data_IF_307971953133
#
_entry.id   IF_307971953133
#
_cell.length_a   1.000
_cell.length_b   1.000
_cell.length_c   1.000
_cell.angle_alpha   90.00
_cell.angle_beta   90.00
_cell.angle_gamma   90.00
#
_symmetry.space_group_name_H-M   'P 1'
#
loop_
_entity.id
_entity.type
_entity.pdbx_description
1 polymer ?
#
# COMPACT_ATOMS: atom_id res chain seq x y z
N UNK A 1 4.60 -10.95 16.60
CA UNK A 1 5.78 -10.81 15.48
C UNK A 1 6.26 -11.17 17.26
N UNK A 2 7.53 -11.68 17.60
CA UNK A 2 8.04 -12.11 19.18
C UNK A 2 8.54 -10.33 19.63
N UNK A 3 8.06 -9.66 20.45
CA UNK A 3 8.51 -8.79 20.83
C UNK A 3 10.39 -8.91 21.20
N UNK A 4 11.07 -7.66 20.88
CA UNK A 4 12.54 -7.83 20.90
C UNK A 4 12.58 -6.88 22.11
N UNK A 5 13.29 -7.38 23.47
CA UNK A 5 13.01 -6.81 24.36
C UNK A 5 14.64 -5.85 24.83
N UNK A 6 14.11 -4.99 25.68
CA UNK A 6 14.45 -3.68 25.54
C UNK A 6 16.03 -3.82 26.87
N UNK A 7 17.40 -3.87 26.12
CA UNK A 7 18.41 -3.84 27.19
C UNK A 7 18.48 -3.39 28.29
N UNK A 8 19.14 -3.23 29.78
CA UNK A 8 19.18 -1.95 30.28
C UNK A 8 20.53 -1.66 29.96
N UNK A 9 20.40 -0.54 30.27
CA UNK A 9 21.26 0.77 30.02
C UNK A 9 21.09 1.20 28.19
N UNK A 10 21.06 2.40 28.61
CA UNK A 10 20.98 3.52 27.61
C UNK A 10 21.69 3.18 26.36
N UNK A 11 23.49 2.84 26.66
CA UNK A 11 24.28 2.33 25.61
C UNK A 11 24.15 0.99 24.95
N UNK A 12 23.55 0.15 25.44
CA UNK A 12 23.33 -1.04 25.31
C UNK A 12 22.02 -0.89 24.44
N UNK A 13 20.89 -0.22 24.52
CA UNK A 13 19.96 0.21 23.60
C UNK A 13 20.47 0.79 22.54
N UNK A 14 20.77 1.85 22.53
CA UNK A 14 21.39 2.51 21.04
C UNK A 14 22.62 1.67 20.05
N UNK A 15 23.01 0.91 20.66
CA UNK A 15 23.91 0.01 20.29
C UNK A 15 22.78 -1.29 19.72
N UNK A 16 21.47 -1.91 19.76
CA UNK A 16 20.67 -2.31 19.46
C UNK A 16 20.05 -1.60 18.54
N UNK A 17 19.63 -0.53 18.76
CA UNK A 17 18.84 0.20 17.41
C UNK A 17 20.25 0.61 16.49
N UNK A 18 21.33 0.13 16.75
CA UNK A 18 22.16 0.60 15.54
C UNK A 18 22.61 -0.89 15.03
N UNK A 19 22.83 -1.97 15.86
CA UNK A 19 22.19 -3.42 14.78
C UNK A 19 21.07 -3.39 13.79
N UNK A 20 19.97 -3.29 14.63
CA UNK A 20 18.87 -3.04 13.62
C UNK A 20 18.90 -2.40 12.54
N UNK A 21 19.06 -1.44 12.84
CA UNK A 21 19.52 -0.15 11.29
C UNK A 21 20.23 -0.76 10.36
N UNK A 22 21.74 -1.59 10.29
CA UNK A 22 22.71 -1.91 10.29
C UNK A 22 21.75 -3.18 9.01
N UNK A 23 21.33 -4.15 9.78
CA UNK A 23 20.48 -5.51 9.37
C UNK A 23 19.53 -4.86 8.57
N UNK A 24 18.82 -3.50 8.04
CA UNK A 24 17.64 -2.96 7.61
C UNK A 24 18.11 -2.85 6.50
N UNK A 25 19.68 -1.75 6.39
CA UNK A 25 20.42 -0.88 5.50
C UNK A 25 20.55 -2.39 4.76
N UNK A 26 21.52 -3.50 5.31
CA UNK A 26 21.95 -4.49 5.08
C UNK A 26 20.92 -5.50 4.01
N UNK A 27 19.57 -5.79 3.94
CA UNK A 27 18.43 -6.20 3.35
C UNK A 27 17.83 -6.04 2.26
N UNK A 28 17.79 -4.37 2.58
CA UNK A 28 17.08 -3.04 1.64
C UNK A 28 18.58 -3.24 0.19
N UNK A 29 19.81 -3.25 0.82
CA UNK A 29 20.92 -3.53 0.22
C UNK A 29 20.98 -5.02 -0.98
N UNK A 30 20.70 -5.76 0.21
CA UNK A 30 20.56 -7.43 -0.51
C UNK A 30 19.52 -7.35 -1.40
N UNK A 31 18.15 -7.04 -1.05
CA UNK A 31 17.54 -6.85 -2.10
C UNK A 31 17.04 -6.34 -3.85
N UNK A 32 18.32 -5.33 -3.45
CA UNK A 32 17.94 -3.97 -4.81
C UNK A 32 19.23 -4.90 -5.38
N UNK A 33 20.55 -5.50 -4.57
CA UNK A 33 21.28 -6.49 -5.14
C UNK A 33 21.19 -7.34 -6.19
N UNK A 34 20.16 -8.40 -5.56
CA UNK A 34 19.57 -9.69 -6.24
C UNK A 34 18.74 -8.81 -7.23
N UNK A 35 17.57 -7.70 -7.05
CA UNK A 35 17.21 -7.51 -8.49
C UNK A 35 17.79 -7.19 -9.38
N UNK A 36 18.83 -6.22 -9.35
CA UNK A 36 19.97 -6.14 -10.15
C UNK A 36 20.71 -7.11 -10.97
N UNK A 37 21.01 -8.67 -10.15
CA UNK A 37 21.06 -9.52 -10.64
C UNK A 37 20.16 -10.21 -11.77
N UNK A 38 19.06 -10.35 -11.52
CA UNK A 38 17.89 -10.61 -11.98
C UNK A 38 18.11 -9.65 -13.01
N UNK A 39 18.00 -8.69 -13.24
CA UNK A 39 18.18 -7.62 -14.52
C UNK A 39 19.15 -7.88 -15.84
N UNK A 40 20.23 -8.22 -14.81
CA UNK A 40 21.76 -8.62 -15.82
C UNK A 40 21.61 -10.00 -16.42
N UNK A 41 20.69 -11.24 -15.99
CA UNK A 41 20.69 -12.14 -16.00
C UNK A 41 19.32 -11.90 -17.68
N UNK A 42 18.47 -11.30 -17.44
CA UNK A 42 17.45 -11.01 -18.16
C UNK A 42 18.13 -10.82 -19.71
N UNK A 43 19.10 -9.29 -18.97
CA UNK A 43 20.09 -8.80 -20.63
C UNK A 43 20.74 -9.75 -20.55
N UNK A 44 21.78 -10.54 -20.33
CA UNK A 44 22.55 -11.92 -20.50
C UNK A 44 21.59 -12.63 -21.26
N UNK A 45 20.14 -13.26 -20.86
CA UNK A 45 19.16 -14.34 -21.82
C UNK A 45 19.48 -13.36 -23.00
N UNK A 46 19.30 -12.09 -23.38
CA UNK A 46 18.89 -11.63 -24.42
C UNK A 46 20.14 -11.53 -25.38
N UNK A 47 21.19 -11.22 -25.03
CA UNK A 47 22.24 -11.43 -25.57
C UNK A 47 22.81 -12.68 -26.08
N UNK A 48 22.69 -13.50 -25.20
CA UNK A 48 23.05 -15.22 -25.70
C UNK A 48 21.64 -15.20 -26.84
N UNK A 49 20.49 -14.77 -26.78
CA UNK A 49 19.34 -14.98 -27.88
C UNK A 49 19.96 -14.34 -29.25
N UNK A 50 20.72 -13.20 -29.09
CA UNK A 50 21.21 -12.20 -29.91
C UNK A 50 22.07 -13.07 -30.57
N UNK A 51 22.80 -13.87 -30.06
CA UNK A 51 24.40 -13.90 -30.51
C UNK A 51 24.14 -15.54 -31.24
N UNK A 52 22.73 -16.24 -31.04
CA UNK A 52 22.30 -17.10 -31.07
C UNK A 52 22.16 -17.23 -32.94
N UNK A 53 21.12 -16.20 -33.19
CA UNK A 53 21.06 -15.57 -34.34
C UNK A 53 21.83 -15.15 -35.26
N UNK A 54 23.09 -13.94 -34.63
CA UNK A 54 23.61 -13.48 -35.80
C UNK A 54 25.06 -13.88 -36.01
N UNK A 55 25.29 -14.88 -34.87
CA UNK A 55 26.55 -15.80 -35.45
C UNK A 55 26.59 -16.84 -36.41
N UNK A 56 27.73 -17.49 -36.69
CA UNK A 56 27.61 -18.23 -37.88
C UNK A 56 27.73 -19.52 -37.28
N UNK A 57 26.98 -20.39 -37.79
CA UNK A 57 26.26 -21.46 -37.49
C UNK A 57 27.44 -22.64 -36.81
N UNK A 58 28.08 -22.99 -35.80
CA UNK A 58 28.65 -23.68 -35.92
C UNK A 58 28.22 -24.59 -33.98
N UNK A 59 27.87 -26.03 -34.44
CA UNK A 59 27.41 -27.26 -33.50
C UNK A 59 27.63 -26.49 -32.01
N UNK A 60 29.45 -26.63 -31.81
CA UNK A 60 30.04 -26.21 -30.31
C UNK A 60 29.01 -24.90 -30.05
N UNK A 61 29.12 -23.85 -30.73
CA UNK A 61 28.75 -22.53 -29.76
C UNK A 61 27.46 -22.26 -30.18
N UNK A 62 26.67 -23.17 -30.80
CA UNK A 62 24.77 -23.52 -30.61
C UNK A 62 24.67 -23.85 -29.35
N UNK A 63 25.09 -25.04 -28.67
CA UNK A 63 24.98 -25.66 -28.03
C UNK A 63 25.71 -24.99 -26.77
N UNK A 64 26.71 -24.22 -26.56
CA UNK A 64 27.03 -23.25 -25.64
C UNK A 64 26.06 -22.10 -25.09
N UNK A 65 25.38 -21.62 -26.14
CA UNK A 65 24.23 -20.65 -26.10
C UNK A 65 23.13 -21.25 -25.25
N UNK A 66 22.44 -22.54 -26.58
CA UNK A 66 21.49 -23.11 -25.34
C UNK A 66 21.08 -22.78 -23.99
N UNK A 67 22.83 -23.86 -23.19
CA UNK A 67 23.30 -23.65 -21.92
C UNK A 67 22.92 -22.25 -21.13
N UNK A 68 23.75 -21.32 -21.66
CA UNK A 68 23.72 -19.88 -21.37
C UNK A 68 22.10 -19.22 -20.78
N UNK A 69 21.08 -19.72 -22.23
CA UNK A 69 19.82 -19.28 -22.15
C UNK A 69 19.36 -19.77 -21.29
N UNK A 70 19.43 -21.29 -21.31
CA UNK A 70 18.55 -21.45 -19.88
C UNK A 70 19.59 -21.65 -18.90
N UNK A 71 20.53 -21.43 -18.30
CA UNK A 71 21.34 -21.02 -17.16
C UNK A 71 20.88 -19.04 -17.02
N UNK A 72 20.86 -18.17 -17.86
CA UNK A 72 19.75 -16.92 -17.78
C UNK A 72 18.40 -16.87 -17.37
N UNK A 73 17.91 -18.39 -17.53
CA UNK A 73 16.22 -17.93 -17.55
C UNK A 73 15.89 -18.88 -16.40
N UNK A 74 16.87 -19.55 -15.72
CA UNK A 74 16.88 -20.31 -14.48
C UNK A 74 17.63 -19.35 -13.71
N UNK A 75 18.42 -18.25 -13.19
CA UNK A 75 19.09 -17.55 -12.57
C UNK A 75 18.30 -16.27 -12.39
N UNK A 76 17.35 -15.80 -13.64
CA UNK A 76 16.58 -14.77 -13.71
C UNK A 76 15.15 -15.07 -12.49
N UNK A 77 14.76 -16.26 -13.04
CA UNK A 77 13.34 -16.83 -12.14
C UNK A 77 13.88 -16.93 -10.63
N UNK A 78 15.06 -17.26 -10.00
CA UNK A 78 15.81 -17.68 -9.06
C UNK A 78 15.77 -16.18 -8.19
N UNK A 79 16.62 -15.03 -9.03
CA UNK A 79 16.99 -14.20 -8.17
C UNK A 79 15.49 -13.32 -7.81
N UNK A 80 14.56 -13.51 -8.79
CA UNK A 80 13.35 -12.83 -9.04
C UNK A 80 12.48 -13.50 -7.43
N UNK A 81 12.21 -14.46 -7.16
CA UNK A 81 11.93 -14.54 -6.22
C UNK A 81 12.82 -14.76 -4.76
N UNK A 82 14.10 -15.14 -4.92
CA UNK A 82 14.52 -14.37 -3.68
C UNK A 82 14.85 -12.96 -3.30
N UNK A 83 14.42 -11.84 -4.26
CA UNK A 83 14.09 -10.53 -4.18
C UNK A 83 12.73 -10.37 -3.33
N UNK A 84 11.99 -11.11 -3.72
CA UNK A 84 10.60 -11.15 -3.31
C UNK A 84 10.60 -11.42 -1.54
N UNK A 85 11.26 -13.03 -1.60
CA UNK A 85 11.45 -13.00 -0.40
C UNK A 85 11.79 -12.47 1.01
N UNK A 86 13.35 -11.23 0.58
CA UNK A 86 13.90 -10.84 1.32
C UNK A 86 13.02 -9.33 1.06
N UNK A 87 12.35 -9.26 0.08
CA UNK A 87 10.99 -8.04 0.62
C UNK A 87 10.57 -8.51 1.51
N UNK A 88 10.13 -9.16 2.11
CA UNK A 88 9.45 -9.61 2.58
C UNK A 88 10.17 -9.70 3.85
N UNK A 89 11.08 -9.85 4.08
CA UNK A 89 11.98 -9.80 5.32
C UNK A 89 12.59 -8.49 5.59
N UNK A 90 12.97 -7.82 4.80
CA UNK A 90 13.13 -6.46 4.93
C UNK A 90 11.68 -5.54 5.27
N UNK A 91 10.33 -5.61 5.06
CA UNK A 91 9.23 -5.26 5.87
C UNK A 91 9.35 -5.70 7.27
N UNK A 92 9.35 -6.61 7.62
CA UNK A 92 9.06 -7.47 8.81
C UNK A 92 10.19 -6.47 9.67
N UNK A 93 11.87 -6.78 9.28
CA UNK A 93 12.75 -5.68 9.84
C UNK A 93 12.75 -4.64 10.04
N UNK A 94 12.15 -3.61 9.43
CA UNK A 94 11.83 -2.39 9.39
C UNK A 94 10.48 -2.11 10.59
N UNK A 95 9.35 -2.69 10.59
CA UNK A 95 8.69 -2.86 11.53
C UNK A 95 8.89 -3.09 12.92
N UNK A 96 10.04 -4.26 13.37
CA UNK A 96 10.48 -4.46 13.73
C UNK A 96 11.57 -3.00 14.91
N UNK A 97 12.53 -2.42 13.66
CA UNK A 97 13.24 -1.64 13.73
C UNK A 97 12.55 -0.32 14.44
N UNK A 98 11.09 0.12 13.60
CA UNK A 98 10.42 1.23 14.39
C UNK A 98 9.75 1.26 15.62
N UNK A 99 9.28 0.09 15.91
CA UNK A 99 8.70 -0.65 17.13
C UNK A 99 9.74 -0.77 18.18
N UNK A 100 10.93 -1.21 17.88
CA UNK A 100 12.28 -1.13 18.85
C UNK A 100 12.50 0.65 19.43
N UNK A 101 12.42 1.45 18.55
CA UNK A 101 12.89 3.03 18.13
C UNK A 101 11.32 3.72 19.62
N UNK A 102 10.20 3.18 18.81
CA UNK A 102 9.35 3.43 19.90
C UNK A 102 9.62 3.54 20.99
N UNK A 103 9.79 2.13 22.00
CA UNK A 103 9.76 1.70 22.91
C UNK A 103 10.98 2.09 23.39
N UNK A 104 12.01 2.79 22.67
CA UNK A 104 13.34 3.35 23.78
C UNK A 104 12.75 5.09 24.00
N UNK A 105 11.65 5.18 23.34
CA UNK A 105 11.52 6.89 23.74
C UNK A 105 10.49 6.65 25.05
N UNK A 106 9.65 5.45 25.13
CA UNK A 106 8.86 5.05 26.20
C UNK A 106 7.92 4.14 26.06
N UNK A 107 7.64 3.28 27.36
CA UNK A 107 6.29 2.46 26.92
C UNK A 107 4.82 2.81 26.42
N UNK A 108 4.99 4.33 26.93
CA UNK A 108 3.94 4.63 26.55
C UNK A 108 3.98 5.80 25.12
N UNK A 109 4.93 5.35 24.74
CA UNK A 109 5.28 5.95 22.94
C UNK A 109 4.86 5.91 22.01
N UNK A 110 3.92 6.23 21.51
CA UNK A 110 3.70 6.15 19.40
C UNK A 110 4.15 6.57 19.04
N UNK A 111 4.21 6.24 17.80
CA UNK A 111 4.82 6.91 16.05
C UNK A 111 3.24 7.36 15.65
N UNK A 112 3.42 8.56 15.42
CA UNK A 112 2.30 9.58 14.43
C UNK A 112 2.70 9.86 13.38
N UNK A 113 3.58 9.87 12.56
CA UNK A 113 4.24 10.70 11.71
C UNK A 113 5.43 10.25 11.58
N UNK A 114 6.30 10.81 10.63
CA UNK A 114 7.78 11.26 9.95
C UNK A 114 8.20 12.00 11.59
N UNK A 115 9.24 11.36 12.21
CA UNK A 115 10.17 11.76 13.39
C UNK A 115 9.25 12.24 14.49
N UNK A 116 7.48 11.96 14.58
CA UNK A 116 6.82 12.85 15.67
C UNK A 116 6.19 11.47 16.50
N UNK A 117 5.92 11.57 17.60
CA UNK A 117 5.36 10.65 19.01
C UNK A 117 4.46 11.39 19.40
N UNK A 118 3.62 10.93 19.58
CA UNK A 118 2.30 10.37 20.91
C UNK A 118 3.06 9.69 22.04
N UNK A 119 3.11 10.86 23.20
CA UNK A 119 3.38 10.03 24.96
C UNK A 119 2.10 9.93 25.43
N UNK A 120 1.40 9.40 25.72
CA UNK A 120 0.39 8.88 26.62
C UNK A 120 1.03 9.43 28.04
N UNK A 121 0.38 10.40 28.63
CA UNK A 121 0.78 10.44 29.95
C UNK A 121 -0.54 10.24 31.38
N UNK A 122 -0.64 10.65 32.16
CA UNK A 122 -1.82 10.24 33.00
C UNK A 122 -2.90 11.13 32.70
N UNK A 123 -2.78 12.16 32.66
CA UNK A 123 -4.12 13.34 32.27
C UNK A 123 -4.04 13.35 30.71
N UNK A 124 -2.98 13.47 30.25
CA UNK A 124 -2.79 14.21 28.71
C UNK A 124 -2.18 13.59 27.79
N UNK A 125 -2.34 14.07 26.65
CA UNK A 125 -1.75 13.56 25.45
C UNK A 125 -0.65 14.56 25.10
N UNK A 126 0.60 13.89 24.81
CA UNK A 126 1.88 14.85 24.15
C UNK A 126 1.86 14.62 23.03
N UNK A 127 2.00 15.56 22.17
CA UNK A 127 3.34 15.76 20.57
C UNK A 127 3.75 16.20 20.82
N UNK A 128 5.27 14.85 20.35
CA UNK A 128 6.15 15.81 20.30
C UNK A 128 7.49 14.91 19.21
N UNK A 129 7.90 15.62 19.04
CA UNK A 129 9.59 15.26 18.62
C UNK A 129 10.10 14.27 18.57
N UNK A 130 10.86 13.07 18.22
CA UNK A 130 11.26 12.00 18.52
C UNK A 130 12.67 12.50 19.28
N UNK A 131 13.20 13.39 18.84
CA UNK A 131 14.37 14.30 18.99
C UNK A 131 13.59 15.20 20.54
N UNK A 132 14.54 15.11 21.50
CA UNK A 132 14.10 15.85 23.13
C UNK A 132 14.32 16.93 22.44
N UNK A 133 15.11 17.51 21.73
CA UNK A 133 16.02 18.88 21.32
C UNK A 133 15.21 20.16 20.67
N UNK A 134 14.20 19.56 20.23
CA UNK A 134 13.10 20.40 19.49
C UNK A 134 11.83 20.34 20.30
N UNK A 135 11.69 22.13 20.47
CA UNK A 135 11.00 22.97 21.21
C UNK A 135 9.19 22.43 21.23
N UNK A 136 9.08 21.94 19.58
CA UNK A 136 7.77 22.27 19.95
C UNK A 136 6.85 20.70 20.49
N UNK A 137 6.01 21.12 21.41
CA UNK A 137 5.34 20.34 22.50
C UNK A 137 4.16 20.80 22.42
N UNK A 138 3.22 19.68 22.06
CA UNK A 138 1.74 19.78 22.05
C UNK A 138 0.82 19.30 23.14
N UNK A 139 0.07 19.88 23.82
CA UNK A 139 -0.32 19.05 25.35
C UNK A 139 -1.70 19.60 24.85
N UNK A 140 -2.50 18.38 25.07
CA UNK A 140 -3.87 18.17 24.71
C UNK A 140 -4.22 17.58 26.03
N UNK A 141 -5.07 18.40 26.61
CA UNK A 141 -6.26 17.18 27.90
C UNK A 141 -6.82 15.93 27.70
N UNK A 142 -7.09 14.74 28.10
CA UNK A 142 -7.71 13.43 27.46
C UNK A 142 -9.32 13.61 27.37
N UNK A 143 -9.73 14.86 28.17
CA UNK A 143 -11.32 15.40 28.28
C UNK A 143 -11.73 16.21 26.53
N UNK A 144 -10.73 16.44 25.58
CA UNK A 144 -10.97 17.02 24.76
C UNK A 144 -10.67 16.20 23.35
N UNK A 145 -9.99 14.58 23.82
CA UNK A 145 -9.96 13.88 22.60
C UNK A 145 -10.73 13.04 22.40
N UNK A 146 -10.86 12.24 21.55
CA UNK A 146 -11.62 11.02 21.18
C UNK A 146 -11.00 10.42 20.56
N UNK A 147 -10.94 8.97 20.95
CA UNK A 147 -9.98 7.67 20.14
C UNK A 147 -10.50 6.77 19.52
N UNK A 148 -10.33 6.45 18.32
CA UNK A 148 -11.32 5.75 17.47
C UNK A 148 -10.54 4.69 16.91
N UNK A 149 -11.04 3.52 16.72
CA UNK A 149 -10.48 2.44 16.44
C UNK A 149 -10.84 2.16 15.24
N UNK A 150 -9.70 2.35 14.01
CA UNK A 150 -10.24 2.41 12.58
C UNK A 150 -9.33 0.91 11.91
N UNK A 151 -10.08 0.22 10.94
CA UNK A 151 -9.52 -1.19 10.17
C UNK A 151 -9.76 -0.91 8.66
N UNK A 152 -8.21 -0.59 8.42
CA UNK A 152 -8.44 0.00 7.16
C UNK A 152 -8.41 -1.57 5.88
N UNK A 153 -8.70 -1.61 5.40
CA UNK A 153 -9.14 -2.64 4.20
C UNK A 153 -8.71 -2.63 3.10
N UNK A 154 -7.74 -3.06 2.25
CA UNK A 154 -7.61 -3.31 0.84
C UNK A 154 -8.92 -3.44 -0.15
N UNK A 155 -9.39 -4.79 0.57
CA UNK A 155 -10.33 -5.57 0.00
C UNK A 155 -11.44 -6.03 1.35
N UNK A 156 -12.93 -6.05 0.73
CA UNK A 156 -13.73 -6.53 1.60
C UNK A 156 -13.53 -7.83 2.25
N UNK A 157 -12.38 -8.59 1.91
CA UNK A 157 -12.32 -10.23 2.24
C UNK A 157 -10.90 -9.76 3.03
N UNK A 158 -10.61 -8.61 2.95
CA UNK A 158 -9.11 -8.61 3.83
C UNK A 158 -9.26 -8.76 4.83
N UNK A 159 -8.33 -8.93 5.90
CA UNK A 159 -8.13 -9.02 7.32
C UNK A 159 -7.71 -7.61 7.83
N UNK A 160 -7.42 -6.60 7.02
CA UNK A 160 -7.02 -5.18 7.24
C UNK A 160 -6.08 -4.64 7.98
N UNK A 161 -5.49 -3.74 7.89
CA UNK A 161 -4.47 -2.61 9.03
C UNK A 161 -5.43 -2.10 9.82
N UNK A 162 -4.99 -2.75 11.74
CA UNK A 162 -5.62 -1.48 12.38
C UNK A 162 -4.83 0.05 13.27
N UNK A 163 -5.43 0.73 13.00
CA UNK A 163 -4.92 1.82 13.37
C UNK A 163 -5.71 2.71 14.45
N UNK A 164 -5.23 3.34 15.17
CA UNK A 164 -6.11 4.42 16.12
C UNK A 164 -5.87 5.76 15.96
N UNK A 165 -6.76 6.01 15.16
CA UNK A 165 -7.09 7.75 14.95
C UNK A 165 -7.59 8.25 16.71
N UNK A 166 -6.50 9.66 16.73
CA UNK A 166 -7.03 10.40 17.76
C UNK A 166 -7.38 11.90 16.79
N UNK A 167 -8.34 12.33 17.10
CA UNK A 167 -9.22 13.15 17.26
C UNK A 167 -8.73 14.11 18.24
N UNK A 168 -8.34 15.33 17.31
CA UNK A 168 -7.95 16.55 18.32
C UNK A 168 -8.49 17.52 18.07
N UNK A 169 -8.76 18.85 18.86
CA UNK A 169 -9.13 20.60 18.62
C UNK A 169 -8.12 20.82 17.91
N UNK A 170 -8.52 21.63 16.35
CA UNK A 170 -7.82 22.19 15.45
C UNK A 170 -6.22 23.05 16.49
N UNK A 171 -7.33 24.13 16.96
CA UNK A 171 -6.11 24.73 17.89
C UNK A 171 -5.08 24.22 18.71
N UNK A 172 -4.99 22.79 18.50
CA UNK A 172 -3.52 22.65 19.22
C UNK A 172 -2.33 22.01 18.17
N UNK A 173 -2.97 22.23 16.57
CA UNK A 173 -2.30 21.57 15.91
C UNK A 173 -2.20 22.32 14.33
N UNK A 174 -3.30 23.19 13.95
CA UNK A 174 -3.46 24.15 13.34
C UNK A 174 -3.21 25.79 13.65
N UNK A 175 -2.56 26.69 13.31
CA UNK A 175 -2.33 27.81 13.98
C UNK A 175 -3.50 28.65 13.12
N UNK A 176 -4.90 27.70 12.50
CA UNK A 176 -6.02 28.95 12.27
C UNK A 176 -6.55 28.43 13.01
N UNK A 177 -7.88 29.56 13.02
CA UNK A 177 -8.97 29.80 14.30
C UNK A 177 -9.80 29.23 13.16
N UNK A 178 -10.75 28.43 13.42
CA UNK A 178 -12.08 28.09 12.51
C UNK A 178 -11.73 27.11 11.68
N UNK A 179 -10.23 25.85 12.12
CA UNK A 179 -10.37 24.71 11.46
C UNK A 179 -10.94 23.67 11.76
N UNK A 180 -11.39 22.75 10.74
CA UNK A 180 -11.98 21.21 11.25
C UNK A 180 -11.27 20.48 11.84
N UNK A 181 -11.31 19.76 13.22
CA UNK A 181 -10.84 18.75 14.34
C UNK A 181 -9.69 18.20 13.03
N UNK A 182 -8.75 17.94 13.82
CA UNK A 182 -7.52 17.27 13.75
C UNK A 182 -7.69 15.92 13.89
N UNK A 183 -7.32 15.06 12.59
CA UNK A 183 -7.03 13.57 12.63
C UNK A 183 -5.38 13.26 12.61
N UNK A 184 -5.17 12.40 13.87
CA UNK A 184 -3.82 11.59 14.21
C UNK A 184 -3.88 10.69 14.24
N UNK A 185 -3.21 10.31 13.13
CA UNK A 185 -3.64 8.39 12.82
C UNK A 185 -1.72 7.98 13.46
N UNK A 186 -2.08 6.82 14.42
CA UNK A 186 -1.33 5.47 14.98
C UNK A 186 -1.82 3.92 14.16
N UNK A 187 -0.24 3.28 14.28
CA UNK A 187 -0.61 2.25 14.07
C UNK A 187 -1.54 1.25 15.62
N UNK A 188 -2.48 0.22 15.29
CA UNK A 188 -3.01 -0.03 16.24
C UNK A 188 -2.21 -1.39 17.14
N UNK A 189 -0.98 -0.92 17.49
CA UNK A 189 -0.63 -2.25 18.87
C UNK A 189 -1.32 -2.31 19.98
N UNK A 190 -0.97 -3.65 20.41
CA UNK A 190 -1.81 -4.08 21.40
C UNK A 190 -1.04 -2.98 22.70
N UNK A 191 -0.39 -3.02 22.70
CA UNK A 191 0.44 -2.23 23.83
C UNK A 191 -0.55 -0.77 23.99
N UNK A 192 -0.77 -0.14 22.67
CA UNK A 192 -1.63 1.17 22.88
C UNK A 192 -2.77 1.10 23.33
N UNK A 193 -3.67 -0.33 22.86
CA UNK A 193 -5.14 -0.66 23.41
C UNK A 193 -5.53 -1.13 25.32
N UNK A 194 -3.87 -1.59 25.49
CA UNK A 194 -3.98 -1.88 27.00
C UNK A 194 -3.66 -0.25 27.81
N UNK A 195 -2.94 0.37 27.34
CA UNK A 195 -2.56 1.76 27.72
C UNK A 195 -4.06 2.44 27.77
N UNK A 196 -4.68 2.97 26.85
CA UNK A 196 -6.26 3.24 26.59
C UNK A 196 -7.39 2.68 27.68
N UNK A 197 -7.23 1.12 27.61
CA UNK A 197 -7.92 0.56 28.65
C UNK A 197 -7.46 1.17 29.68
N UNK A 198 -6.58 0.68 30.74
CA UNK A 198 -5.98 1.09 31.92
C UNK A 198 -5.84 2.69 32.28
N UNK A 199 -6.01 3.90 31.35
CA UNK A 199 -6.05 4.79 31.52
C UNK A 199 -7.97 4.99 31.64
N UNK A 200 -8.48 4.52 31.20
CA UNK A 200 -9.87 4.74 31.12
C UNK A 200 -10.48 4.99 29.92
N UNK A 201 -9.91 5.30 28.78
CA UNK A 201 -9.85 6.18 27.84
C UNK A 201 -10.65 5.37 26.72
N UNK A 202 -12.19 6.26 26.88
CA UNK A 202 -13.21 5.69 25.68
C UNK A 202 -12.37 5.04 24.35
N UNK A 203 -12.96 3.83 23.50
CA UNK A 203 -12.38 3.77 22.21
C UNK A 203 -13.69 3.10 21.25
N UNK A 204 -13.54 3.98 20.65
CA UNK A 204 -14.69 3.73 19.65
C UNK A 204 -14.71 3.21 18.39
N UNK A 205 -15.71 2.62 17.78
CA UNK A 205 -15.19 2.04 16.67
C UNK A 205 -14.98 0.46 16.76
N UNK A 206 -14.63 -0.02 16.01
CA UNK A 206 -14.32 -1.64 15.93
C UNK A 206 -13.30 -1.98 16.63
N UNK A 207 -13.45 -2.99 17.78
CA UNK A 207 -12.09 -3.50 18.43
C UNK A 207 -11.31 -4.46 17.51
N UNK A 208 -9.78 -4.27 17.81
CA UNK A 208 -9.50 -5.43 17.29
C UNK A 208 -9.40 -6.94 18.22
N UNK A 209 -9.38 -8.17 17.23
CA UNK A 209 -9.47 -9.24 18.51
C UNK A 209 -9.12 -9.30 19.28
N UNK A 210 -9.20 -10.12 20.29
CA UNK A 210 -8.10 -10.39 21.47
C UNK A 210 -6.99 -11.24 20.69
N UNK A 211 -5.68 -11.56 22.04
CA UNK A 211 -5.10 -12.02 21.63
C UNK A 211 -4.82 -13.48 22.07
N UNK A 212 -4.82 -14.36 20.76
CA UNK A 212 -5.23 -15.99 20.23
C UNK A 212 -6.71 -16.32 19.66
N UNK A 213 -7.55 -14.60 19.14
CA UNK A 213 -8.52 -15.43 18.64
C UNK A 213 -8.23 -15.05 17.27
N UNK A 214 -8.80 -16.32 16.22
CA UNK A 214 -8.33 -16.71 15.07
C UNK A 214 -9.92 -15.55 14.11
N UNK A 215 -9.31 -14.71 13.41
CA UNK A 215 -10.54 -13.90 13.14
C UNK A 215 -11.60 -14.64 12.33
N UNK A 216 -12.83 -14.59 12.13
CA UNK A 216 -13.64 -15.05 11.22
C UNK A 216 -12.82 -14.44 9.66
N UNK A 217 -13.09 -15.45 8.86
CA UNK A 217 -13.55 -14.82 7.42
C UNK A 217 -14.22 -13.99 7.47
N UNK A 218 -14.74 -13.18 7.73
CA UNK A 218 -15.99 -12.50 7.30
C UNK A 218 -15.93 -11.90 5.96
N UNK A 219 -16.65 -13.02 4.59
CA UNK A 219 -16.94 -11.89 3.19
C UNK A 219 -17.99 -10.95 3.57
N UNK A 220 -17.64 -9.64 2.87
CA UNK A 220 -18.94 -8.97 3.04
C UNK A 220 -19.46 -9.29 1.53
N UNK A 221 -20.66 -9.25 1.46
CA UNK A 221 -21.17 -9.89 -0.20
C UNK A 221 -21.44 -8.61 -0.46
N UNK A 222 -21.23 -8.05 -1.68
CA UNK A 222 -21.48 -7.01 -2.26
C UNK A 222 -23.13 -7.27 -2.94
N UNK A 223 -24.05 -5.82 -2.92
CA UNK A 223 -25.56 -5.85 -3.05
C UNK A 223 -25.11 -5.29 -4.37
N UNK A 224 -24.66 -4.28 -4.61
CA UNK A 224 -24.45 -3.40 -6.12
C UNK A 224 -22.76 -3.27 -6.27
N UNK A 225 -22.66 -2.63 -7.38
CA UNK A 225 -21.24 -2.62 -8.00
C UNK A 225 -21.49 -1.34 -9.12
N UNK A 226 -20.93 -0.31 -9.03
CA UNK A 226 -20.81 0.66 -9.44
C UNK A 226 -18.98 1.09 -10.24
N UNK A 227 -19.20 1.31 -11.45
CA UNK A 227 -18.15 1.44 -11.91
C UNK A 227 -17.87 2.80 -12.52
N UNK A 228 -17.13 3.33 -12.35
CA UNK A 228 -16.42 4.75 -13.08
C UNK A 228 -15.54 4.64 -13.79
N UNK A 229 -15.31 4.84 -15.23
CA UNK A 229 -13.89 4.40 -16.02
C UNK A 229 -12.88 6.07 -16.30
N UNK A 230 -12.02 5.07 -16.24
CA UNK A 230 -10.98 6.49 -15.94
C UNK A 230 -10.60 6.48 -17.44
N UNK A 231 -10.93 7.49 -18.48
CA UNK A 231 -10.77 7.65 -19.88
C UNK A 231 -9.70 7.95 -20.09
N UNK A 232 -8.72 8.90 -19.57
CA UNK A 232 -7.53 9.05 -19.46
C UNK A 232 -6.71 7.95 -19.82
N UNK A 233 -6.44 7.67 -18.14
CA UNK A 233 -5.55 6.12 -18.33
C UNK A 233 -5.98 5.22 -19.21
N UNK A 234 -7.63 4.79 -19.91
CA UNK A 234 -7.57 4.28 -20.45
C UNK A 234 -7.51 4.18 -21.90
N UNK A 235 -7.39 5.41 -22.27
CA UNK A 235 -6.68 5.79 -23.53
C UNK A 235 -5.34 5.73 -23.63
N UNK A 236 -4.75 6.11 -22.46
CA UNK A 236 -2.75 5.72 -22.20
C UNK A 236 -2.74 4.24 -22.87
N UNK A 237 -3.41 3.91 -21.91
CA UNK A 237 -3.33 1.79 -21.94
C UNK A 237 -4.14 1.82 -23.18
N UNK A 238 -4.59 1.84 -24.25
CA UNK A 238 -4.96 1.46 -25.71
C UNK A 238 -3.93 1.97 -26.46
N UNK A 239 -3.09 3.22 -26.02
CA UNK A 239 -2.06 3.66 -26.95
C UNK A 239 -1.15 3.00 -26.88
N UNK A 240 -0.71 2.38 -25.67
CA UNK A 240 0.52 1.59 -25.28
C UNK A 240 -0.25 -0.05 -25.93
N UNK A 241 -1.02 -0.56 -25.89
CA UNK A 241 -1.38 -1.33 -26.15
C UNK A 241 -1.83 -1.75 -28.06
N UNK A 242 -1.88 -0.61 -28.28
CA UNK A 242 -1.62 -0.26 -29.86
C UNK A 242 -0.52 -0.34 -30.65
N UNK A 243 0.79 0.30 -30.10
CA UNK A 243 1.98 0.34 -30.03
C UNK A 243 2.47 -0.86 -30.26
N UNK A 244 2.40 -1.55 -29.32
CA UNK A 244 3.05 -2.98 -28.27
C UNK A 244 2.59 -3.86 -29.77
N UNK A 245 1.43 -4.04 -29.66
CA UNK A 245 0.62 -4.75 -30.96
C UNK A 245 1.52 -4.83 -32.73
N UNK A 246 1.52 -3.56 -32.81
CA UNK A 246 2.22 -3.40 -34.41
C UNK A 246 4.01 -3.99 -33.50
N UNK A 247 4.14 -3.76 -32.98
CA UNK A 247 5.87 -4.20 -32.39
C UNK A 247 6.04 -6.17 -32.32
N UNK A 248 4.84 -6.66 -31.99
CA UNK A 248 4.75 -7.99 -31.91
C UNK A 248 3.98 -8.11 -33.70
N UNK A 249 3.53 -7.36 -34.41
CA UNK A 249 3.33 -8.07 -35.95
C UNK A 249 4.28 -7.60 -36.53
N UNK A 250 5.35 -6.77 -36.26
CA UNK A 250 6.58 -6.72 -36.68
C UNK A 250 7.49 -7.45 -36.46
N UNK A 251 7.68 -8.15 -35.25
CA UNK A 251 8.56 -9.34 -35.04
C UNK A 251 7.64 -10.56 -35.84
N UNK A 252 6.75 -10.73 -35.76
CA UNK A 252 6.14 -11.70 -37.01
C UNK A 252 6.57 -11.76 -38.07
N UNK A 253 6.39 -10.87 -39.12
CA UNK A 253 7.02 -10.49 -40.35
C UNK A 253 8.61 -10.72 -40.73
N UNK A 254 9.46 -9.99 -39.29
CA UNK A 254 10.95 -10.46 -39.17
C UNK A 254 10.87 -11.94 -39.36
N UNK A 255 10.85 -12.66 -38.71
CA UNK A 255 10.51 -14.06 -38.24
C UNK A 255 10.06 -14.50 -39.35
N UNK A 256 9.30 -14.05 -40.67
CA UNK A 256 8.61 -15.14 -41.41
C UNK A 256 9.24 -14.97 -42.72
N UNK A 257 9.99 -13.39 -42.75
CA UNK A 257 10.24 -13.03 -43.99
C UNK A 257 12.12 -12.75 -44.11
N UNK A 258 12.91 -12.58 -43.01
CA UNK A 258 14.12 -13.22 -42.53
C UNK A 258 14.51 -14.05 -41.58
N UNK A 259 14.54 -14.80 -42.21
CA UNK A 259 14.59 -16.44 -41.67
C UNK A 259 16.18 -16.33 -41.17
N UNK A 260 16.92 -15.97 -40.80
CA UNK A 260 18.39 -15.82 -40.25
C UNK A 260 18.19 -14.54 -38.97
N UNK A 261 16.93 -13.82 -38.59
CA UNK A 261 16.55 -13.04 -37.88
C UNK A 261 15.48 -13.82 -37.00
N UNK A 262 14.85 -14.68 -36.96
CA UNK A 262 13.68 -15.08 -36.51
C UNK A 262 13.70 -15.18 -35.33
N UNK A 263 14.50 -15.37 -34.27
CA UNK A 263 14.65 -15.34 -32.62
C UNK A 263 14.57 -13.76 -32.36
N UNK A 264 14.66 -12.84 -33.16
CA UNK A 264 14.97 -11.26 -33.19
C UNK A 264 13.61 -10.97 -33.48
N UNK A 265 12.76 -11.04 -34.30
CA UNK A 265 11.25 -11.67 -34.76
C UNK A 265 10.87 -12.05 -33.34
N UNK A 266 10.68 -13.10 -32.44
CA UNK A 266 10.83 -13.79 -31.23
C UNK A 266 10.97 -12.85 -30.34
N UNK A 267 12.39 -12.28 -30.18
CA UNK A 267 12.01 -11.55 -28.80
C UNK A 267 11.12 -10.31 -29.17
N UNK A 268 11.00 -9.42 -30.19
CA UNK A 268 9.87 -8.31 -30.55
C UNK A 268 8.76 -8.82 -29.93
N UNK A 269 8.25 -10.12 -30.45
CA UNK A 269 7.15 -10.91 -30.27
C UNK A 269 6.68 -11.16 -28.75
N UNK A 270 7.97 -11.30 -28.09
CA UNK A 270 7.48 -11.86 -26.51
C UNK A 270 7.60 -10.81 -25.93
N UNK A 271 8.81 -9.17 -26.16
CA UNK A 271 8.44 -7.96 -25.72
C UNK A 271 7.48 -7.72 -25.38
N UNK A 272 6.77 -7.21 -26.95
CA UNK A 272 5.62 -7.12 -27.77
C UNK A 272 4.18 -7.17 -26.89
N UNK A 273 4.11 -8.68 -26.57
CA UNK A 273 3.14 -9.27 -25.67
C UNK A 273 3.37 -9.36 -24.67
N UNK A 274 4.11 -9.00 -23.60
CA UNK A 274 4.74 -8.75 -22.45
C UNK A 274 4.08 -7.67 -22.06
N UNK A 275 4.39 -5.98 -22.59
CA UNK A 275 3.76 -4.85 -22.90
C UNK A 275 2.34 -4.78 -23.35
N UNK A 276 1.89 -5.49 -24.15
CA UNK A 276 0.30 -6.23 -24.69
C UNK A 276 -0.76 -6.18 -23.44
N UNK A 277 0.37 -7.53 -22.99
CA UNK A 277 -0.77 -8.24 -21.54
C UNK A 277 -0.75 -7.19 -20.36
N UNK A 278 0.31 -6.32 -20.04
CA UNK A 278 0.35 -5.13 -19.13
C UNK A 278 -0.55 -4.03 -19.75
N UNK A 279 -0.40 -3.67 -20.06
CA UNK A 279 -1.56 -2.39 -20.80
C UNK A 279 -3.27 -3.11 -20.45
N UNK A 280 -3.02 -4.09 -20.88
CA UNK A 280 -4.72 -4.61 -20.75
C UNK A 280 -4.86 -4.66 -19.72
N UNK A 281 -3.74 -5.26 -18.78
CA UNK A 281 -3.87 -5.39 -17.09
C UNK A 281 -4.24 -3.96 -16.71
N UNK A 282 -3.79 -3.19 -17.15
CA UNK A 282 -3.77 -1.64 -17.18
C UNK A 282 -5.10 -1.31 -16.91
N UNK A 283 -5.41 -1.34 -18.36
CA UNK A 283 -6.94 -0.71 -19.06
C UNK A 283 -7.73 -1.65 -17.80
N UNK A 284 -7.98 -2.98 -17.92
CA UNK A 284 -8.85 -3.47 -16.66
C UNK A 284 -9.02 -2.71 -15.21
N UNK A 285 -7.84 -2.16 -15.09
CA UNK A 285 -7.45 -2.06 -13.88
C UNK A 285 -8.23 -0.42 -13.55
N UNK A 286 -8.24 0.22 -14.43
CA UNK A 286 -8.00 1.71 -14.78
C UNK A 286 -9.56 2.20 -14.71
N UNK A 287 -10.45 1.40 -13.87
CA UNK A 287 -11.76 1.84 -13.08
C UNK A 287 -11.55 2.35 -11.48
N UNK A 288 -12.37 3.43 -11.13
CA UNK A 288 -13.29 3.23 -10.01
C UNK A 288 -14.41 2.33 -9.71
N UNK A 289 -13.73 1.80 -8.68
CA UNK A 289 -14.98 0.77 -8.20
C UNK A 289 -15.80 1.12 -6.61
N UNK A 290 -17.05 1.25 -6.81
CA UNK A 290 -18.20 1.64 -5.65
C UNK A 290 -19.22 0.40 -5.37
N UNK A 291 -18.47 -0.34 -4.37
CA UNK A 291 -19.29 -1.32 -4.32
C UNK A 291 -20.08 -1.70 -2.91
N UNK A 292 -21.42 -1.51 -2.87
CA UNK A 292 -21.92 -1.52 -1.78
C UNK A 292 -22.29 -2.63 -1.23
N UNK A 293 -22.22 -3.00 0.00
CA UNK A 293 -22.57 -4.42 0.84
C UNK A 293 -23.62 -4.35 1.82
N UNK A 294 -24.18 -5.49 2.61
CA UNK A 294 -24.88 -5.55 3.83
C UNK A 294 -24.36 -4.74 4.76
N UNK A 295 -22.94 -4.68 5.24
CA UNK A 295 -21.90 -4.28 6.07
C UNK A 295 -21.60 -2.97 5.65
N UNK A 296 -21.06 -2.56 4.51
CA UNK A 296 -20.68 -1.31 3.85
C UNK A 296 -20.75 -0.79 2.77
N UNK A 297 -19.95 0.52 2.63
CA UNK A 297 -19.44 0.96 1.36
C UNK A 297 -18.02 0.96 1.19
N UNK A 298 -17.32 0.18 -0.22
CA UNK A 298 -16.20 0.09 -0.74
C UNK A 298 -15.83 1.09 -1.75
N UNK A 299 -14.61 1.97 -1.75
CA UNK A 299 -14.28 2.47 -2.69
C UNK A 299 -12.77 2.00 -2.89
N UNK A 300 -12.59 1.94 -4.78
CA UNK A 300 -11.23 1.83 -4.92
C UNK A 300 -10.87 2.82 -6.15
N UNK A 301 -10.49 3.79 -6.09
CA UNK A 301 -9.92 4.93 -6.93
C UNK A 301 -9.68 4.34 -8.19
N UNK A 302 -9.77 5.05 -9.64
CA UNK A 302 -8.57 4.69 -10.53
C UNK A 302 -7.32 4.99 -10.73
N UNK A 303 -6.38 4.07 -10.63
CA UNK A 303 -5.19 4.42 -10.30
C UNK A 303 -4.31 3.17 -9.08
N UNK A 304 -2.89 4.26 -8.78
CA UNK A 304 -2.06 3.50 -8.60
C UNK A 304 -2.44 1.89 -7.63
N UNK A 305 -2.02 0.90 -7.67
CA UNK A 305 -2.29 -0.21 -6.71
C UNK A 305 -2.66 -0.07 -5.11
N UNK A 306 -1.46 1.23 -4.62
CA UNK A 306 -1.70 1.99 -3.65
C UNK A 306 -2.82 3.22 -3.47
N UNK A 307 -3.15 3.94 -4.46
CA UNK A 307 -3.78 5.06 -4.35
C UNK A 307 -5.17 4.32 -4.07
N UNK A 308 -6.02 4.93 -2.50
CA UNK A 308 -6.93 5.58 -1.72
C UNK A 308 -7.81 4.36 -1.95
N UNK A 309 -7.88 3.01 -1.27
CA UNK A 309 -8.60 2.07 -1.09
C UNK A 309 -9.19 2.19 0.24
N UNK A 310 -10.99 2.42 0.49
CA UNK A 310 -11.37 1.97 1.47
C UNK A 310 -12.34 1.30 2.00
N UNK A 311 -12.89 0.99 3.04
CA UNK A 311 -14.01 0.55 3.28
C UNK A 311 -14.66 0.86 4.45
N UNK A 312 -15.81 1.47 4.41
CA UNK A 312 -16.54 1.78 5.50
C UNK A 312 -17.73 0.93 5.98
N UNK A 313 -18.06 0.63 7.10
CA UNK A 313 -19.41 0.31 7.34
C UNK A 313 -20.38 1.73 7.43
N UNK A 314 -21.49 0.81 7.23
CA UNK A 314 -22.50 1.64 7.26
C UNK A 314 -22.85 2.45 8.97
N UNK A 315 -22.27 1.89 9.93
CA UNK A 315 -22.42 1.94 11.52
C UNK A 315 -22.05 3.06 11.62
N UNK A 316 -20.45 3.33 10.56
CA UNK A 316 -19.42 4.38 10.69
C UNK A 316 -20.06 5.75 9.94
N UNK A 317 -20.62 5.85 8.72
CA UNK A 317 -21.02 6.31 7.74
C UNK A 317 -22.21 7.65 8.76
N UNK A 318 -22.47 9.13 8.67
CA UNK A 318 -23.14 9.78 9.56
C UNK A 318 -24.32 10.70 8.36
N UNK A 319 -23.59 10.41 7.48
CA UNK A 319 -24.53 10.76 6.45
C UNK A 319 -23.76 10.82 4.96
N UNK A 320 -24.57 11.21 3.84
CA UNK A 320 -23.70 11.19 2.19
C UNK A 320 -24.33 12.52 1.51
N UNK A 321 -23.79 13.71 1.10
CA UNK A 321 -24.37 14.56 0.36
C UNK A 321 -23.34 14.87 -0.77
N UNK A 322 -23.85 15.69 -1.58
CA UNK A 322 -22.98 16.16 -2.52
C UNK A 322 -22.40 17.43 -2.34
N UNK A 323 -21.17 17.75 -2.70
CA UNK A 323 -20.54 19.00 -2.49
C UNK A 323 -19.51 19.14 -3.98
N UNK A 324 -20.01 20.53 -4.29
CA UNK A 324 -19.15 20.78 -5.44
C UNK A 324 -17.49 21.69 -5.46
N UNK A 325 -16.51 21.06 -5.43
CA UNK A 325 -15.24 21.41 -5.25
C UNK A 325 -14.24 21.63 -6.48
N UNK A 326 -14.18 23.03 -6.95
CA UNK A 326 -13.10 23.48 -7.76
C UNK A 326 -13.89 22.66 -9.20
N UNK A 327 -14.98 23.15 -9.23
CA UNK A 327 -16.17 22.68 -10.73
C UNK A 327 -16.53 21.50 -10.54
N UNK A 328 -16.47 20.73 -9.73
CA UNK A 328 -16.50 19.15 -10.11
C UNK A 328 -17.40 18.46 -8.45
N UNK A 329 -18.35 18.19 -8.77
CA UNK A 329 -19.24 17.44 -8.60
C UNK A 329 -18.70 16.03 -7.52
N UNK A 330 -18.54 15.81 -6.38
CA UNK A 330 -18.01 14.88 -5.24
C UNK A 330 -19.31 14.06 -4.35
N UNK A 331 -19.40 12.92 -4.41
CA UNK A 331 -20.02 12.86 -3.21
C UNK A 331 -19.23 12.43 -2.26
N UNK A 332 -19.55 13.25 -0.78
CA UNK A 332 -18.61 13.38 0.57
C UNK A 332 -19.41 12.48 1.36
N UNK A 333 -19.28 11.38 1.79
CA UNK A 333 -19.31 10.63 2.89
C UNK A 333 -18.65 10.90 3.81
N UNK A 334 -19.84 11.54 5.13
CA UNK A 334 -19.53 11.95 6.16
C UNK A 334 -19.33 11.20 6.92
N UNK A 335 -17.55 10.72 8.33
CA UNK A 335 -18.35 9.60 9.16
C UNK A 335 -17.24 10.26 10.32
N UNK A 336 -17.13 9.58 11.43
CA UNK A 336 -17.32 10.27 12.46
C UNK A 336 -15.64 10.62 12.65
N UNK A 337 -14.43 10.08 11.96
CA UNK A 337 -13.42 10.47 11.88
C UNK A 337 -12.53 11.09 10.62
N UNK A 338 -13.92 11.93 9.56
CA UNK A 338 -13.38 12.79 8.82
C UNK A 338 -14.59 12.97 7.35
N UNK A 339 -14.16 13.16 6.34
CA UNK A 339 -15.12 13.14 5.12
C UNK A 339 -14.09 12.51 3.81
N UNK A 340 -15.00 11.65 3.34
CA UNK A 340 -14.22 10.83 1.73
C UNK A 340 -14.36 11.58 0.68
N UNK A 341 -14.14 12.03 0.09
CA UNK A 341 -14.82 12.75 -1.17
C UNK A 341 -14.49 11.35 -2.67
N UNK A 342 -15.77 11.38 -2.72
CA UNK A 342 -15.75 10.19 -4.11
C UNK A 342 -16.18 11.17 -5.13
N UNK A 343 -15.24 10.60 -6.42
CA UNK A 343 -15.99 11.58 -7.56
C UNK A 343 -17.85 11.04 -7.91
N UNK A 344 -18.36 12.08 -8.20
CA UNK A 344 -19.22 11.90 -9.16
C UNK A 344 -20.17 10.66 -9.91
N UNK A 345 -20.39 9.43 -9.42
CA UNK A 345 -20.94 8.12 -10.40
C UNK A 345 -22.03 8.62 -10.12
N UNK A 346 -22.82 8.10 -11.47
CA UNK A 346 -24.21 8.22 -11.79
C UNK A 346 -24.84 6.75 -11.30
N UNK A 347 -26.29 7.21 -10.54
CA UNK A 347 -26.74 6.29 -9.66
C UNK A 347 -26.19 5.95 -8.54
N UNK A 348 -24.94 6.58 -7.57
CA UNK A 348 -24.60 6.29 -6.58
C UNK A 348 -25.46 6.66 -5.44
N UNK A 349 -25.93 7.73 -5.36
CA UNK A 349 -26.88 7.97 -4.27
C UNK A 349 -27.87 7.19 -4.27
N UNK A 350 -28.42 6.92 -5.02
CA UNK A 350 -29.90 5.66 -5.17
C UNK A 350 -29.04 4.70 -5.02
N UNK A 351 -28.44 4.02 -5.06
CA UNK A 351 -27.60 2.67 -4.78
C UNK A 351 -27.32 3.30 -3.31
N UNK A 352 -26.76 3.59 -2.54
CA UNK A 352 -26.68 4.21 -1.49
C UNK A 352 -27.96 4.07 -0.51
N UNK A 353 -28.61 4.97 -0.81
CA UNK A 353 -30.12 5.07 -0.14
C UNK A 353 -31.05 3.72 -0.59
N UNK A 354 -30.94 3.10 -1.64
CA UNK A 354 -31.34 1.42 -1.74
C UNK A 354 -30.69 0.40 -0.58
N UNK A 355 -29.49 0.59 -0.25
CA UNK A 355 -28.62 -0.26 0.56
C UNK A 355 -28.60 0.42 2.15
N UNK A 356 -29.45 1.92 2.08
CA UNK A 356 -28.98 2.05 3.93
C UNK A 356 -29.96 3.36 3.37
N UNK A 357 -31.39 3.52 3.53
CA UNK A 357 -32.43 4.25 3.37
C UNK A 357 -32.17 6.05 4.07
N UNK A 358 -32.57 7.08 3.83
CA UNK A 358 -32.60 7.81 4.54
C UNK A 358 -30.83 8.88 5.05
N UNK A 359 -29.87 8.02 4.47
CA UNK A 359 -28.42 8.66 4.70
C UNK A 359 -28.02 9.19 3.64
N UNK A 360 -28.60 9.43 2.51
CA UNK A 360 -28.18 10.90 1.57
C UNK A 360 -29.13 11.69 1.89
N UNK A 361 -28.14 13.06 1.93
CA UNK A 361 -29.64 14.22 2.35
C UNK A 361 -28.78 15.03 0.83
#
# INVERSE_FOLDING_TARGET
MKEIALPQGEEARKKRARSLRRKRKFTNGAVFAVALVAIACLIGLLVAAIMLQTGEREQARDTVLYILTGSFTGGAVLFALAAFGLGVLATRIQAAEMDYLERMCGMDCFYVGDATVAQFCEKELYIRSESPDKKAKIHIPYREIRFHSVCTRKKPCEKGKWSVVIEVPSHYVLKRSGAPKAFIETDGKERLYRILQARGLELLGERPPHEGEKRPNTRYPATAKLLLPDADKRRRNLIIIGVNALIVVAGILVAIFWRDMTLLGAILCVLGAVFVARGIAGYVQSKGILTLGEAGLYWKESGNAAAERFFLKWEVIESVRYETIQDKRFIVVQCSFGAFHLPDIAGACEAIDAAKPGICA
#
